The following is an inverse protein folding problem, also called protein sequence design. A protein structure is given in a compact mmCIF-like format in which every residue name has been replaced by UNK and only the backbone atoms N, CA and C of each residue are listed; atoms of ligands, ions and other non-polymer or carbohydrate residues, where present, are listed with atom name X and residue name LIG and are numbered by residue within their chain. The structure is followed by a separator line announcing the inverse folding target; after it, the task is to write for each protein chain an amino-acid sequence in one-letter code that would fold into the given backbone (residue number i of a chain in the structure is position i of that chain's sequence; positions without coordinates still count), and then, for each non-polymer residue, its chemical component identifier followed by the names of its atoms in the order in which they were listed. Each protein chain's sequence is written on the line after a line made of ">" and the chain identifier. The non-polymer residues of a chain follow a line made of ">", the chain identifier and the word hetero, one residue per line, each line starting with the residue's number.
data_IF_224767788580
#
_entry.id   IF_224767788580
#
_cell.length_a   1.000
_cell.length_b   1.000
_cell.length_c   1.000
_cell.angle_alpha   90.00
_cell.angle_beta   90.00
_cell.angle_gamma   90.00
#
_symmetry.space_group_name_H-M   'P 1'
#
loop_
_entity.id
_entity.type
_entity.pdbx_description
1 polymer ?
#
# COMPACT_ATOMS: atom_id res chain seq x y z
N UNK A 1 -2.82 18.91 15.24
CA UNK A 1 -2.41 18.07 16.19
C UNK A 1 -2.20 16.93 15.21
N UNK A 2 -0.88 16.20 14.50
CA UNK A 2 -0.09 15.57 13.95
C UNK A 2 -0.70 13.91 14.50
N UNK A 3 -1.19 13.50 13.90
CA UNK A 3 -1.16 11.99 14.26
C UNK A 3 -0.11 11.29 13.93
N UNK A 4 0.48 10.73 15.01
CA UNK A 4 1.49 9.56 15.05
C UNK A 4 1.59 9.00 13.55
N UNK A 5 2.38 8.97 12.67
CA UNK A 5 2.55 7.92 11.43
C UNK A 5 2.75 6.86 11.49
N UNK A 6 2.87 5.42 11.87
CA UNK A 6 3.48 4.58 11.74
C UNK A 6 3.74 4.37 10.56
N UNK A 7 5.52 4.10 10.30
CA UNK A 7 6.68 4.15 9.84
C UNK A 7 6.82 2.46 9.16
N UNK A 8 7.31 2.20 8.60
CA UNK A 8 8.11 1.13 8.21
C UNK A 8 9.43 1.07 7.12
N UNK A 9 10.41 0.34 6.89
CA UNK A 9 11.51 0.73 5.93
C UNK A 9 12.14 -0.97 5.89
N UNK A 10 13.09 -1.37 5.00
CA UNK A 10 13.40 -2.12 4.65
C UNK A 10 12.71 -3.42 3.92
N UNK A 11 11.55 -3.24 3.22
CA UNK A 11 10.80 -3.87 2.48
C UNK A 11 11.27 -4.21 1.38
N UNK A 12 12.42 -5.24 1.29
CA UNK A 12 13.13 -5.33 0.17
C UNK A 12 12.77 -6.59 -1.05
N UNK A 13 11.66 -7.14 -0.73
CA UNK A 13 10.63 -7.65 -1.11
C UNK A 13 9.53 -7.04 -2.26
N UNK A 14 9.23 -5.75 -1.81
CA UNK A 14 8.17 -5.09 -2.14
C UNK A 14 7.97 -4.61 -3.61
N UNK A 15 7.18 -4.92 -4.43
CA UNK A 15 6.95 -4.58 -5.86
C UNK A 15 8.40 -5.03 -6.83
N UNK A 16 9.09 -5.96 -6.44
CA UNK A 16 10.01 -7.18 -6.66
C UNK A 16 8.95 -7.74 -7.83
N UNK A 17 9.48 -7.78 -8.83
CA UNK A 17 8.61 -8.83 -10.26
C UNK A 17 9.32 -10.24 -9.20
N UNK A 18 8.14 -11.21 -9.53
CA UNK A 18 8.71 -12.91 -9.31
C UNK A 18 9.15 -12.74 -8.02
N UNK A 19 9.03 -12.01 -6.59
CA UNK A 19 8.96 -12.02 -5.36
C UNK A 19 8.20 -11.81 -4.58
N UNK A 20 7.33 -13.07 -4.28
CA UNK A 20 6.42 -12.78 -3.01
C UNK A 20 6.39 -11.78 -1.72
N UNK A 21 5.64 -11.80 -1.27
CA UNK A 21 5.86 -10.92 -0.03
C UNK A 21 4.27 -10.91 0.35
N UNK A 22 4.16 -11.00 2.31
CA UNK A 22 3.02 -10.80 2.43
C UNK A 22 3.06 -9.43 3.70
N UNK A 23 2.08 -8.68 3.65
CA UNK A 23 1.58 -7.39 4.81
C UNK A 23 0.35 -7.73 5.39
N UNK A 24 0.53 -7.94 6.66
CA UNK A 24 -0.81 -8.06 7.46
C UNK A 24 -0.64 -6.39 8.18
N UNK A 25 -1.72 -6.16 8.54
CA UNK A 25 -2.09 -4.65 9.08
C UNK A 25 -3.44 -4.42 10.26
N UNK A 26 -3.69 -4.33 11.13
CA UNK A 26 -4.98 -3.47 11.85
C UNK A 26 -5.06 -2.36 11.71
N UNK A 27 -6.30 -2.10 11.18
CA UNK A 27 -7.09 -0.95 11.04
C UNK A 27 -8.49 -0.44 11.23
N UNK A 28 -8.99 0.12 11.93
CA UNK A 28 -10.03 0.38 12.55
C UNK A 28 -10.33 2.26 11.90
N UNK A 29 -10.40 1.85 9.99
CA UNK A 29 -11.24 3.76 9.36
C UNK A 29 -12.26 4.18 10.41
N UNK A 30 -12.24 5.70 10.58
CA UNK A 30 -13.52 6.57 10.89
C UNK A 30 -14.28 6.85 9.93
N UNK A 31 -13.45 6.32 8.62
CA UNK A 31 -14.41 7.17 7.33
C UNK A 31 -13.83 5.88 6.17
N UNK A 32 -14.54 4.85 5.26
CA UNK A 32 -14.27 4.04 4.23
C UNK A 32 -13.76 4.99 3.28
N UNK A 33 -12.63 5.74 3.14
CA UNK A 33 -11.99 6.36 2.03
C UNK A 33 -10.64 6.82 2.25
N UNK A 34 -9.85 7.07 1.20
CA UNK A 34 -8.47 7.78 1.07
C UNK A 34 -7.54 6.82 0.65
N UNK A 35 -6.56 7.25 1.43
CA UNK A 35 -5.36 6.17 1.67
C UNK A 35 -4.52 5.31 2.77
N UNK A 36 -4.77 4.39 3.65
CA UNK A 36 -4.82 3.69 4.45
C UNK A 36 -2.86 3.88 4.18
N UNK A 37 -2.12 2.96 3.69
CA UNK A 37 -0.85 3.33 3.80
C UNK A 37 -0.29 3.24 2.19
N UNK A 38 1.03 4.35 2.29
CA UNK A 38 1.70 4.98 1.09
C UNK A 38 2.56 4.29 1.11
N UNK A 39 3.70 3.73 -0.09
CA UNK A 39 5.15 3.87 0.27
C UNK A 39 5.78 5.06 -0.64
N UNK A 40 6.70 5.45 0.01
CA UNK A 40 7.66 6.24 -0.91
C UNK A 40 9.09 6.26 -0.49
N UNK A 41 9.48 6.62 -1.83
CA UNK A 41 11.32 6.49 -1.73
C UNK A 41 11.93 6.74 -0.39
N UNK A 42 11.87 8.20 0.55
CA UNK A 42 12.15 8.52 1.63
C UNK A 42 11.51 7.82 2.92
N UNK A 43 12.73 7.27 3.81
CA UNK A 43 12.19 6.58 5.22
C UNK A 43 11.12 7.82 6.10
N UNK A 44 11.40 9.28 5.78
CA UNK A 44 10.25 10.36 6.22
C UNK A 44 8.86 10.42 5.48
N UNK A 45 8.35 9.52 4.78
CA UNK A 45 7.40 9.11 3.89
C UNK A 45 7.37 10.57 3.40
N UNK A 46 8.77 10.92 2.38
CA UNK A 46 8.43 11.98 1.44
C UNK A 46 9.18 11.60 0.43
N UNK A 47 9.36 12.20 -0.66
CA UNK A 47 9.81 11.97 -2.28
C UNK A 47 8.74 11.61 -3.11
N UNK A 48 8.89 10.66 -3.68
CA UNK A 48 8.00 9.92 -4.76
C UNK A 48 7.05 8.84 -3.89
N UNK A 49 5.96 9.42 -3.99
CA UNK A 49 4.65 8.87 -2.92
C UNK A 49 3.31 8.13 -3.78
N UNK A 50 3.25 6.78 -3.70
CA UNK A 50 2.17 6.15 -4.17
C UNK A 50 1.08 5.82 -2.85
N UNK A 51 0.13 5.78 -3.28
CA UNK A 51 -1.13 4.65 -2.45
C UNK A 51 -0.79 3.47 -3.37
N UNK A 52 -0.27 2.33 -1.68
CA UNK A 52 -0.47 1.44 -1.46
C UNK A 52 -1.90 0.33 -1.28
N UNK A 53 -2.15 0.86 0.00
CA UNK A 53 -3.73 0.15 0.66
C UNK A 53 -4.54 1.47 0.83
N UNK A 54 -5.62 1.69 0.10
CA UNK A 54 -6.66 2.92 0.68
C UNK A 54 -8.08 1.82 0.17
N UNK A 55 -8.83 2.93 0.12
CA UNK A 55 -10.40 2.96 -0.39
C UNK A 55 -11.09 3.52 -1.25
N UNK A 56 -11.64 2.44 -2.28
CA UNK A 56 -12.00 2.97 -3.59
C UNK A 56 -13.46 3.97 -3.26
N UNK A 57 -14.07 4.78 -3.95
CA UNK A 57 -15.33 5.63 -3.89
C UNK A 57 -16.59 4.82 -3.80
N UNK A 58 -16.31 3.30 -3.68
CA UNK A 58 -17.47 2.69 -3.35
C UNK A 58 -17.34 1.57 -1.75
N UNK A 59 -16.17 2.59 -1.04
CA UNK A 59 -15.75 1.80 0.23
C UNK A 59 -15.14 0.74 0.19
N UNK A 60 -15.09 0.01 -1.09
CA UNK A 60 -13.91 -1.42 -0.95
C UNK A 60 -12.80 -1.31 -0.76
N UNK A 61 -12.15 -1.88 -0.17
CA UNK A 61 -10.72 -2.02 0.14
C UNK A 61 -9.74 -2.34 -0.81
N UNK A 62 -8.82 -1.42 -1.19
CA UNK A 62 -8.12 -1.76 -2.86
C UNK A 62 -6.30 -2.21 -2.31
N UNK A 63 -5.63 -2.76 -2.91
CA UNK A 63 -4.65 -3.03 -2.62
C UNK A 63 -3.79 -2.66 -4.30
N UNK A 64 -2.67 -1.70 -4.73
CA UNK A 64 -2.31 -1.61 -5.62
C UNK A 64 -0.63 -1.73 -5.57
N UNK A 65 -0.01 -2.12 -6.09
CA UNK A 65 1.54 -1.93 -6.41
C UNK A 65 2.26 -1.67 -7.61
N UNK A 66 3.19 -0.56 -7.12
CA UNK A 66 3.66 -0.21 -8.62
C UNK A 66 4.73 -1.20 -8.50
N UNK A 67 4.69 -1.54 -9.59
CA UNK A 67 5.71 -2.66 -10.04
C UNK A 67 7.31 -1.73 -11.02
N UNK A 68 8.15 -1.89 -10.88
CA UNK A 68 9.36 -1.51 -11.86
C UNK A 68 9.32 -2.22 -13.17
N UNK A 69 8.54 -2.81 -13.62
CA UNK A 69 7.79 -3.02 -15.01
C UNK A 69 7.66 -2.21 -15.59
N UNK A 70 8.31 -1.52 -16.68
CA UNK A 70 8.17 -0.20 -17.43
C UNK A 70 6.95 -0.35 -17.87
N UNK A 71 5.86 1.31 -16.73
CA UNK A 71 4.93 1.78 -17.04
C UNK A 71 3.74 0.69 -16.86
N UNK A 72 3.47 0.89 -15.82
CA UNK A 72 2.03 0.09 -14.95
C UNK A 72 1.82 -0.09 -13.46
N UNK A 73 0.71 0.79 -13.09
CA UNK A 73 0.01 0.47 -11.68
C UNK A 73 -0.45 -0.91 -11.78
N UNK A 74 -0.12 -1.51 -11.09
CA UNK A 74 -1.09 -3.28 -11.33
C UNK A 74 -2.18 -2.91 -10.22
N UNK A 75 -2.91 -3.38 -10.44
CA UNK A 75 -4.54 -2.99 -9.15
C UNK A 75 -4.43 -4.77 -9.21
N UNK A 76 -4.10 -5.42 -8.31
CA UNK A 76 -4.39 -6.81 -7.54
C UNK A 76 -5.50 -6.80 -7.27
N UNK A 77 -6.07 -7.55 -7.64
CA UNK A 77 -7.54 -7.79 -7.63
C UNK A 77 -7.60 -8.83 -5.85
N UNK A 78 -8.63 -8.82 -4.84
CA UNK A 78 -8.24 -9.09 -3.60
C UNK A 78 -8.63 -10.67 -3.91
N UNK A 79 -9.07 -11.64 -5.11
CA UNK A 79 -8.84 -12.82 -4.87
C UNK A 79 -7.25 -13.18 -4.47
N UNK A 80 -6.66 -12.71 -5.35
CA UNK A 80 -4.98 -13.25 -5.14
C UNK A 80 -4.28 -12.64 -3.96
N UNK A 81 -4.87 -11.48 -2.72
CA UNK A 81 -4.32 -11.09 -1.55
C UNK A 81 -5.14 -12.02 -0.33
N UNK A 82 -4.37 -13.29 -0.02
CA UNK A 82 -4.76 -13.53 1.24
C UNK A 82 -4.21 -12.63 2.44
N UNK A 83 -5.69 -11.99 2.74
CA UNK A 83 -5.45 -11.52 4.41
C UNK A 83 -5.71 -12.22 5.21
N UNK A 84 -4.92 -12.56 5.66
CA UNK A 84 -4.88 -12.84 6.96
C UNK A 84 -5.16 -12.57 7.69
#
# INVERSE_FOLDING_TARGET
>A
MEHCKKKASGFLALGIANQPFSISLWVQPQLLAGTIMHVSTNSSGTGFCAPFIGFASNGSLIVQIMTNTRRGVQQMDLDYISII
#
